data_IF_785020377477
#
_entry.id   IF_785020377477
#
_cell.length_a   1.000
_cell.length_b   1.000
_cell.length_c   1.000
_cell.angle_alpha   90.00
_cell.angle_beta   90.00
_cell.angle_gamma   90.00
#
_symmetry.space_group_name_H-M   'P 1'
#
loop_
_entity.id
_entity.type
_entity.pdbx_description
1 polymer ?
#
# COMPACT_ATOMS: atom_id res chain seq x y z
N UNK A 1 12.59 -16.96 48.52
CA UNK A 1 12.01 -18.19 48.09
C UNK A 1 12.18 -17.98 46.49
N UNK A 2 13.63 -18.89 45.40
CA UNK A 2 14.08 -17.83 44.38
C UNK A 2 13.53 -19.21 43.17
N UNK A 3 11.94 -18.71 42.65
CA UNK A 3 11.71 -19.61 41.94
C UNK A 3 11.63 -18.90 40.88
N UNK A 4 12.63 -18.15 40.25
CA UNK A 4 13.04 -17.49 38.92
C UNK A 4 13.37 -18.27 38.15
N UNK A 5 14.20 -19.62 38.10
CA UNK A 5 14.19 -19.61 36.78
C UNK A 5 13.08 -20.60 35.87
N UNK A 6 12.09 -21.40 36.02
CA UNK A 6 11.21 -21.46 35.53
C UNK A 6 10.07 -20.45 35.03
N UNK A 7 9.90 -19.59 36.09
CA UNK A 7 8.86 -18.88 35.70
C UNK A 7 9.23 -17.62 33.95
N UNK A 8 10.49 -17.68 34.76
CA UNK A 8 11.34 -16.56 33.36
C UNK A 8 11.32 -17.27 31.77
N UNK A 9 11.59 -18.70 32.06
CA UNK A 9 11.42 -20.01 31.04
C UNK A 9 9.82 -19.44 30.37
N UNK A 10 8.99 -19.72 31.19
CA UNK A 10 7.60 -19.79 30.69
C UNK A 10 7.78 -18.72 29.73
N UNK A 11 7.59 -17.26 30.70
CA UNK A 11 7.04 -16.15 30.02
C UNK A 11 8.28 -16.03 28.80
N UNK A 12 9.07 -16.50 28.43
CA UNK A 12 10.04 -16.57 27.23
C UNK A 12 9.13 -17.47 26.27
N UNK A 13 8.59 -18.76 26.23
CA UNK A 13 7.95 -19.97 25.98
C UNK A 13 6.97 -18.73 25.48
N UNK A 14 5.91 -18.45 26.66
CA UNK A 14 4.89 -17.72 25.81
C UNK A 14 4.81 -16.52 25.15
N UNK A 15 5.81 -15.74 25.44
CA UNK A 15 6.28 -14.68 24.25
C UNK A 15 6.81 -15.30 22.58
N UNK A 16 7.39 -16.14 22.59
CA UNK A 16 7.73 -16.97 21.57
C UNK A 16 6.16 -17.39 20.40
N UNK A 17 5.63 -18.37 21.55
CA UNK A 17 4.49 -18.71 21.12
C UNK A 17 3.49 -17.58 20.33
N UNK A 18 3.38 -16.16 21.07
CA UNK A 18 2.81 -14.98 20.27
C UNK A 18 3.19 -14.41 19.12
N UNK A 19 4.70 -14.41 19.16
CA UNK A 19 5.56 -13.91 18.02
C UNK A 19 5.20 -14.74 16.72
N UNK A 20 4.99 -15.79 16.91
CA UNK A 20 4.80 -17.11 15.92
C UNK A 20 3.78 -17.25 15.28
N UNK A 21 2.38 -16.91 16.56
CA UNK A 21 0.98 -16.90 16.28
C UNK A 21 0.90 -15.75 15.67
N UNK A 22 1.84 -14.94 15.28
CA UNK A 22 1.53 -13.32 15.20
C UNK A 22 0.36 -12.55 15.86
N UNK A 23 0.85 -12.75 17.09
CA UNK A 23 -0.03 -11.61 17.93
C UNK A 23 0.53 -11.36 19.25
N UNK A 24 1.64 -10.25 18.80
CA UNK A 24 2.19 -9.82 20.12
C UNK A 24 1.67 -8.56 21.09
N UNK A 25 2.09 -8.70 22.02
CA UNK A 25 1.68 -8.00 23.24
C UNK A 25 2.46 -6.46 23.46
N UNK A 26 3.70 -6.90 23.26
CA UNK A 26 5.00 -5.51 23.65
C UNK A 26 5.65 -5.61 22.88
N UNK A 27 5.70 -6.14 21.89
CA UNK A 27 7.15 -5.95 21.11
C UNK A 27 6.17 -5.40 19.73
N UNK A 28 6.76 -5.16 18.20
CA UNK A 28 6.94 -5.04 16.96
C UNK A 28 6.65 -6.63 16.30
N UNK A 29 6.17 -7.66 16.58
CA UNK A 29 5.75 -8.55 16.41
C UNK A 29 7.01 -9.15 15.35
N UNK A 30 8.07 -8.42 15.27
CA UNK A 30 9.36 -9.38 14.34
C UNK A 30 10.06 -10.88 15.11
N UNK A 31 9.96 -11.53 13.94
CA UNK A 31 10.79 -12.79 14.34
C UNK A 31 12.38 -12.63 14.96
N UNK A 32 12.81 -11.86 16.13
CA UNK A 32 14.15 -11.65 16.08
C UNK A 32 13.76 -11.76 17.47
N UNK A 33 15.54 -12.12 18.14
CA UNK A 33 15.64 -12.09 19.20
C UNK A 33 14.99 -10.72 20.16
N UNK A 34 15.44 -9.89 19.49
CA UNK A 34 15.12 -8.70 20.40
C UNK A 34 13.63 -8.26 20.81
N UNK A 35 13.19 -8.40 19.59
CA UNK A 35 11.23 -8.83 19.91
C UNK A 35 11.25 -9.88 20.48
N UNK A 36 11.78 -10.73 20.77
CA UNK A 36 11.34 -11.80 21.79
C UNK A 36 11.47 -11.78 23.20
N UNK A 37 12.70 -11.05 23.37
CA UNK A 37 13.38 -10.38 24.72
C UNK A 37 12.08 -9.58 25.18
N UNK A 38 11.81 -8.45 24.52
CA UNK A 38 10.79 -7.41 24.39
C UNK A 38 9.13 -7.96 24.55
N UNK A 39 9.13 -8.97 23.68
CA UNK A 39 7.92 -9.64 24.22
C UNK A 39 7.46 -10.34 25.30
N UNK A 40 8.75 -10.66 26.09
CA UNK A 40 9.03 -11.57 26.73
C UNK A 40 9.00 -10.61 28.42
N UNK A 41 8.85 -9.67 28.10
CA UNK A 41 9.96 -8.70 29.51
C UNK A 41 11.14 -8.73 29.62
N UNK A 42 11.86 -9.59 29.21
CA UNK A 42 13.47 -10.11 29.95
C UNK A 42 14.57 -8.98 29.30
N UNK A 43 15.53 -8.94 29.56
CA UNK A 43 17.14 -8.42 28.58
C UNK A 43 17.47 -9.27 28.02
N UNK A 44 17.72 -8.50 26.43
CA UNK A 44 18.41 -9.12 25.22
C UNK A 44 19.56 -10.38 25.62
N UNK A 45 20.44 -10.02 26.63
CA UNK A 45 21.40 -10.85 27.09
C UNK A 45 21.36 -12.10 28.14
N UNK A 46 19.74 -12.50 28.41
CA UNK A 46 19.33 -13.21 28.98
C UNK A 46 18.99 -14.64 28.14
N UNK A 47 18.80 -14.19 26.73
CA UNK A 47 18.41 -15.08 25.56
C UNK A 47 19.73 -15.25 24.95
N UNK A 48 20.72 -14.82 24.80
CA UNK A 48 22.02 -15.08 24.70
C UNK A 48 22.95 -15.53 25.62
N UNK A 49 22.84 -15.42 26.74
CA UNK A 49 23.56 -16.24 27.89
C UNK A 49 22.86 -16.92 28.72
N UNK A 50 22.37 -17.29 28.71
CA UNK A 50 21.30 -18.30 30.11
C UNK A 50 20.57 -18.86 29.27
N UNK A 51 19.73 -18.40 28.37
CA UNK A 51 18.38 -19.06 27.72
C UNK A 51 18.52 -19.32 26.57
N UNK A 52 20.09 -19.73 26.04
CA UNK A 52 20.69 -20.09 24.74
C UNK A 52 20.17 -20.74 23.72
N UNK A 53 19.54 -22.43 24.21
CA UNK A 53 18.54 -23.11 24.11
C UNK A 53 16.98 -22.63 23.37
N UNK A 54 16.44 -21.77 24.33
CA UNK A 54 15.18 -20.93 23.67
C UNK A 54 15.22 -20.30 22.44
N UNK A 55 15.86 -19.11 22.22
CA UNK A 55 16.33 -18.86 21.58
C UNK A 55 16.71 -19.70 20.08
N UNK A 56 17.56 -20.61 20.32
CA UNK A 56 17.75 -21.66 19.16
C UNK A 56 16.62 -22.25 19.18
N UNK A 57 15.69 -22.85 19.97
CA UNK A 57 14.14 -23.30 19.66
C UNK A 57 13.66 -22.06 18.82
N UNK A 58 13.41 -21.23 19.30
CA UNK A 58 12.76 -20.19 18.66
C UNK A 58 12.77 -20.35 17.46
N UNK A 59 14.13 -19.96 16.76
CA UNK A 59 14.70 -19.88 15.74
C UNK A 59 14.43 -21.02 14.67
N UNK A 60 14.79 -22.04 15.12
CA UNK A 60 14.35 -23.55 14.50
C UNK A 60 12.99 -23.33 14.51
N UNK A 61 11.91 -22.86 15.52
CA UNK A 61 10.44 -22.89 14.64
C UNK A 61 10.25 -21.96 13.92
N UNK A 62 11.06 -20.54 14.08
CA UNK A 62 10.85 -19.98 12.71
C UNK A 62 11.34 -20.27 11.15
N UNK A 63 12.13 -21.09 11.44
CA UNK A 63 12.94 -21.73 9.89
C UNK A 63 11.79 -23.16 9.20
N UNK A 64 11.30 -23.58 10.42
CA UNK A 64 10.34 -24.78 10.08
C UNK A 64 8.99 -24.12 9.96
N UNK A 65 9.04 -23.07 10.43
CA UNK A 65 7.55 -22.08 9.66
C UNK A 65 8.37 -21.71 8.43
N UNK A 66 9.50 -21.77 7.97
CA UNK A 66 9.84 -20.79 6.98
C UNK A 66 9.12 -20.81 5.15
N UNK A 67 7.75 -20.94 5.93
CA UNK A 67 6.85 -20.23 4.29
C UNK A 67 6.13 -19.09 5.13
N UNK A 68 6.82 -17.91 4.99
CA UNK A 68 6.35 -16.58 4.48
C UNK A 68 5.58 -16.45 5.91
N UNK A 69 5.50 -15.57 7.04
CA UNK A 69 5.07 -15.18 7.92
C UNK A 69 3.46 -14.87 7.48
N UNK A 70 2.55 -15.04 7.80
CA UNK A 70 1.20 -14.47 8.02
C UNK A 70 1.04 -13.29 7.72
N UNK A 71 1.53 -11.83 8.57
CA UNK A 71 1.93 -11.13 8.24
C UNK A 71 2.64 -10.64 6.77
N UNK A 72 3.57 -11.12 6.88
CA UNK A 72 4.31 -10.66 5.19
C UNK A 72 3.54 -11.73 4.01
N UNK A 73 2.63 -12.78 4.30
CA UNK A 73 1.78 -12.84 3.38
C UNK A 73 0.43 -11.94 3.31
N UNK A 74 -0.19 -11.25 4.33
CA UNK A 74 -1.48 -10.05 4.20
C UNK A 74 -0.59 -8.66 3.69
N UNK A 75 0.76 -8.48 4.46
CA UNK A 75 1.64 -7.28 3.31
C UNK A 75 1.70 -7.33 1.84
N UNK A 76 1.68 -8.69 1.27
CA UNK A 76 1.95 -8.93 -0.19
C UNK A 76 0.71 -9.02 -0.80
N UNK A 77 -0.52 -9.76 -0.12
CA UNK A 77 -1.70 -9.67 -0.57
C UNK A 77 -2.02 -8.25 -0.52
N UNK A 78 -2.08 -7.05 0.35
CA UNK A 78 -1.96 -5.44 0.18
C UNK A 78 -1.54 -5.33 -0.77
N UNK A 79 -0.27 -5.21 -1.12
CA UNK A 79 0.83 -5.09 -2.33
C UNK A 79 -0.12 -4.93 -3.47
N UNK A 80 -0.44 -6.20 -3.75
CA UNK A 80 -0.98 -7.04 -4.83
C UNK A 80 -2.27 -6.26 -4.80
N UNK A 81 -3.43 -6.20 -4.03
CA UNK A 81 -4.34 -5.29 -4.49
C UNK A 81 -4.32 -3.90 -4.78
N UNK A 82 -2.85 -3.35 -3.76
CA UNK A 82 -2.54 -1.72 -4.15
C UNK A 82 -2.14 -1.88 -5.27
N UNK A 83 -1.41 -2.50 -6.03
CA UNK A 83 -1.19 -2.43 -7.52
C UNK A 83 -1.77 -2.57 -8.69
N UNK A 84 -3.28 -3.62 -8.51
CA UNK A 84 -4.51 -3.91 -9.15
C UNK A 84 -4.90 -2.52 -8.79
N UNK A 85 -5.69 -1.99 -7.72
CA UNK A 85 -6.20 -0.61 -7.98
C UNK A 85 -5.55 0.47 -8.59
N UNK A 86 -4.29 0.73 -8.20
CA UNK A 86 -3.44 1.46 -9.03
C UNK A 86 -3.01 1.32 -10.61
N UNK A 87 -3.32 0.22 -10.88
CA UNK A 87 -3.41 -0.21 -12.04
C UNK A 87 -5.04 0.31 -13.14
N UNK A 88 -5.66 -0.50 -12.15
CA UNK A 88 -7.02 0.21 -12.73
C UNK A 88 -7.11 1.92 -12.71
N UNK A 89 -7.38 2.82 -11.67
CA UNK A 89 -6.84 4.19 -11.75
C UNK A 89 -6.03 5.06 -12.76
N UNK A 90 -4.84 4.31 -13.45
CA UNK A 90 -4.00 4.59 -14.45
C UNK A 90 -4.91 4.35 -15.97
N UNK A 91 -5.98 3.53 -15.71
CA UNK A 91 -6.56 2.69 -17.09
C UNK A 91 -7.55 4.11 -17.25
N UNK A 92 -8.11 4.58 -15.71
CA UNK A 92 -9.49 5.04 -15.72
C UNK A 92 -8.68 6.48 -16.12
N UNK A 93 -7.93 7.03 -15.35
CA UNK A 93 -7.11 8.57 -15.79
C UNK A 93 -6.64 8.05 -17.33
N UNK A 94 -6.37 7.44 -18.06
CA UNK A 94 -6.42 7.57 -19.64
C UNK A 94 -7.23 7.93 -19.90
N UNK A 95 -8.49 7.19 -20.00
CA UNK A 95 -9.66 6.89 -20.72
C UNK A 95 -9.92 8.22 -20.78
N UNK A 96 -10.39 8.82 -19.60
CA UNK A 96 -10.64 10.07 -18.99
C UNK A 96 -10.23 11.61 -20.29
N UNK A 97 -8.82 11.33 -19.95
CA UNK A 97 -7.53 12.50 -21.20
C UNK A 97 -7.97 11.79 -22.70
N UNK A 98 -8.00 10.62 -23.02
CA UNK A 98 -8.49 10.63 -23.94
C UNK A 98 -9.97 11.20 -24.72
N UNK A 99 -10.85 11.34 -23.70
CA UNK A 99 -12.52 11.73 -23.69
C UNK A 99 -12.24 12.85 -23.60
N UNK A 100 -11.41 13.70 -23.00
CA UNK A 100 -11.36 15.23 -23.00
C UNK A 100 -10.54 15.81 -24.13
N UNK A 101 -9.88 15.15 -24.85
CA UNK A 101 -9.04 15.39 -25.64
C UNK A 101 -10.01 15.56 -27.37
N UNK A 102 -11.02 13.99 -27.35
CA UNK A 102 -11.94 14.26 -28.30
C UNK A 102 -13.16 15.32 -28.06
N UNK A 103 -13.40 16.05 -26.65
CA UNK A 103 -14.21 16.88 -26.33
C UNK A 103 -13.80 17.91 -26.85
N UNK A 104 -12.39 18.48 -26.50
CA UNK A 104 -11.75 19.55 -27.07
C UNK A 104 -11.39 19.82 -28.61
N UNK A 105 -11.31 18.38 -29.43
CA UNK A 105 -11.23 18.70 -30.84
C UNK A 105 -12.65 18.86 -31.33
N UNK A 106 -13.73 18.04 -31.05
CA UNK A 106 -14.86 18.65 -30.97
C UNK A 106 -15.63 20.27 -30.77
N UNK A 107 -15.23 20.37 -30.02
CA UNK A 107 -15.87 22.19 -29.45
C UNK A 107 -14.67 22.68 -30.27
N UNK A 108 -13.71 22.47 -30.53
CA UNK A 108 -12.62 23.28 -31.14
C UNK A 108 -13.12 23.55 -33.16
N UNK A 109 -13.37 22.14 -33.27
CA UNK A 109 -14.63 22.50 -34.77
C UNK A 109 -15.82 23.63 -35.06
N UNK A 110 -16.52 23.06 -33.64
CA UNK A 110 -17.98 24.15 -33.85
C UNK A 110 -17.85 25.03 -33.62
N UNK A 111 -16.68 25.71 -33.00
CA UNK A 111 -16.19 26.95 -32.54
C UNK A 111 -16.00 28.22 -34.18
N UNK A 112 -15.22 27.00 -34.93
CA UNK A 112 -14.61 27.45 -36.36
C UNK A 112 -16.06 27.45 -36.99
N UNK A 113 -16.75 26.55 -37.38
CA UNK A 113 -17.75 26.48 -38.03
C UNK A 113 -19.29 27.92 -37.96
N UNK A 114 -19.17 27.67 -36.35
CA UNK A 114 -19.64 29.02 -35.94
C UNK A 114 -18.82 30.55 -36.52
N UNK A 115 -17.82 30.63 -36.37
CA UNK A 115 -17.31 31.63 -36.56
C UNK A 115 -17.69 32.06 -38.29
N UNK A 116 -17.61 30.97 -38.99
CA UNK A 116 -17.81 30.86 -40.17
C UNK A 116 -19.02 31.17 -40.31
N UNK A 117 -19.63 30.63 -40.12
CA UNK A 117 -21.09 31.05 -40.56
C UNK A 117 -21.61 32.69 -39.93
N UNK A 118 -20.99 32.89 -38.82
CA UNK A 118 -21.54 34.57 -38.46
C UNK A 118 -20.34 35.50 -39.67
N UNK A 119 -19.50 34.97 -39.90
CA UNK A 119 -18.70 35.72 -40.92
C UNK A 119 -19.70 36.12 -41.95
N UNK A 120 -19.69 35.01 -43.06
CA UNK A 120 -20.94 34.59 -44.13
C UNK A 120 -22.18 35.71 -43.61
N UNK A 121 -22.89 35.38 -42.12
CA UNK A 121 -24.29 36.41 -41.79
C UNK A 121 -23.56 38.12 -42.18
N UNK A 122 -22.39 38.25 -41.61
CA UNK A 122 -21.91 39.44 -41.38
C UNK A 122 -21.49 39.82 -42.79
N UNK A 123 -21.00 39.47 -43.66
CA UNK A 123 -20.81 39.62 -45.61
C UNK A 123 -22.16 39.95 -45.90
N UNK A 124 -22.89 39.02 -46.17
CA UNK A 124 -24.75 38.91 -46.40
C UNK A 124 -25.31 40.73 -45.95
N UNK A 125 -25.20 40.83 -44.83
CA UNK A 125 -25.59 42.01 -44.18
C UNK A 125 -24.92 43.70 -44.72
N UNK A 126 -23.49 43.25 -44.89
CA UNK A 126 -22.96 44.36 -45.25
C UNK A 126 -23.01 44.26 -47.08
N UNK A 127 -23.26 42.84 -47.82
CA UNK A 127 -23.63 43.65 -49.01
C UNK A 127 -25.33 44.28 -49.22
N UNK A 128 -25.71 43.63 -48.76
CA UNK A 128 -27.10 44.54 -48.24
C UNK A 128 -27.68 46.00 -48.10
N UNK A 129 -26.53 46.46 -47.28
CA UNK A 129 -26.54 47.89 -47.22
C UNK A 129 -25.87 48.42 -48.34
N UNK A 130 -25.25 48.37 -48.92
CA UNK A 130 -24.49 49.04 -49.92
C UNK A 130 -25.50 49.90 -50.68
N UNK A 131 -25.41 51.15 -50.67
CA UNK A 131 -25.80 52.54 -51.08
C UNK A 131 -25.89 52.40 -52.58
N UNK A 132 -26.98 52.21 -53.87
CA UNK A 132 -27.13 52.70 -54.86
C UNK A 132 -26.69 53.95 -55.04
N UNK A 133 -25.64 54.34 -55.34
CA UNK A 133 -24.99 55.68 -55.52
C UNK A 133 -23.91 56.05 -56.78
#
# INVERSE_FOLDING_TARGET
MKTEPTAERDAIKAAASRLLTGSPLRSSGALTVVALAEEAGVKRHVLTHRHTDLKDLFYAQVRARGQVPDSERRLRQELETTKCRLAEANERLKTLRDDNNMLARIMNVLASENAQFRDQLRSVSTAVVRPIG
#
